data_IF_271360793710
#
_entry.id   IF_271360793710
#
_cell.length_a   1.000
_cell.length_b   1.000
_cell.length_c   1.000
_cell.angle_alpha   90.00
_cell.angle_beta   90.00
_cell.angle_gamma   90.00
#
_symmetry.space_group_name_H-M   'P 1'
#
loop_
_entity.id
_entity.type
_entity.pdbx_description
1 polymer ?
#
# COMPACT_ATOMS: atom_id res chain seq x y z
N UNK A 1 2.12 10.42 -12.52
CA UNK A 1 2.70 9.03 -12.33
C UNK A 1 2.39 8.47 -10.84
N UNK A 2 1.54 8.18 -10.07
CA UNK A 2 1.61 7.37 -8.84
C UNK A 2 2.87 7.35 -8.78
N UNK A 3 3.34 7.65 -7.23
CA UNK A 3 4.23 6.89 -6.49
C UNK A 3 3.97 5.76 -5.42
N UNK A 4 4.53 5.05 -4.86
CA UNK A 4 4.67 4.11 -4.20
C UNK A 4 6.09 4.23 -3.70
N UNK A 5 6.06 3.53 -2.02
CA UNK A 5 7.28 3.58 -1.20
C UNK A 5 7.65 1.89 -1.00
N UNK A 6 8.14 1.96 -1.88
CA UNK A 6 9.36 0.08 -1.92
C UNK A 6 10.53 0.33 -0.69
N UNK A 7 10.45 -0.86 -0.22
CA UNK A 7 11.50 -1.10 0.65
C UNK A 7 12.50 -2.19 -0.45
N UNK A 8 13.89 -1.49 -0.33
CA UNK A 8 14.47 -1.94 -1.66
C UNK A 8 15.73 -2.49 -0.87
N UNK A 9 16.37 -2.82 0.30
CA UNK A 9 17.19 -3.15 1.23
C UNK A 9 17.38 -2.62 2.28
N UNK A 10 17.98 -3.54 3.18
CA UNK A 10 18.36 -3.36 4.75
C UNK A 10 18.25 -1.90 5.06
N UNK A 11 17.62 -0.96 5.70
CA UNK A 11 17.63 0.59 6.05
C UNK A 11 17.37 1.51 5.02
N UNK A 12 17.34 0.88 3.53
CA UNK A 12 16.87 1.73 2.57
C UNK A 12 15.18 2.01 1.79
N UNK A 13 15.14 2.80 1.92
CA UNK A 13 13.29 3.14 1.04
C UNK A 13 13.58 3.68 -0.49
N UNK A 14 12.86 3.77 -1.67
CA UNK A 14 12.35 4.34 -2.08
C UNK A 14 11.43 4.77 -3.05
N UNK A 15 10.92 5.60 -3.68
CA UNK A 15 9.86 6.04 -4.44
C UNK A 15 9.95 5.56 -5.86
N UNK A 16 8.86 4.78 -6.43
CA UNK A 16 8.75 4.59 -7.47
C UNK A 16 7.31 5.04 -8.21
N UNK A 17 7.54 4.41 -9.38
CA UNK A 17 6.05 5.01 -10.04
C UNK A 17 5.46 3.69 -10.36
N UNK A 18 4.16 4.18 -10.09
CA UNK A 18 3.23 2.66 -10.09
C UNK A 18 2.32 2.73 -10.84
N UNK A 19 1.58 2.57 -12.21
CA UNK A 19 0.68 3.00 -13.20
C UNK A 19 -0.42 2.06 -11.71
N UNK A 20 -1.62 2.45 -12.15
CA UNK A 20 -3.01 2.77 -11.58
C UNK A 20 -3.98 2.12 -12.50
N UNK A 21 -4.60 1.41 -12.24
CA UNK A 21 -5.75 0.65 -13.37
C UNK A 21 -6.58 -0.11 -12.68
N UNK A 22 -7.35 0.93 -12.42
CA UNK A 22 -8.93 0.19 -11.62
C UNK A 22 -9.51 -1.01 -12.64
N UNK A 23 -9.89 -1.94 -12.33
CA UNK A 23 -10.93 -2.58 -12.73
C UNK A 23 -12.38 -2.28 -12.63
N UNK A 24 -13.14 -3.14 -13.06
CA UNK A 24 -14.69 -2.59 -12.95
C UNK A 24 -15.57 -2.81 -11.41
N UNK A 25 -14.74 -3.55 -10.79
CA UNK A 25 -15.28 -3.07 -9.31
C UNK A 25 -14.67 -2.75 -7.93
N UNK A 26 -13.41 -1.80 -9.14
CA UNK A 26 -12.62 -1.50 -8.14
C UNK A 26 -12.83 0.07 -8.15
N UNK A 27 -12.17 0.84 -7.28
CA UNK A 27 -12.40 2.35 -6.51
C UNK A 27 -11.22 3.00 -6.87
N UNK A 28 -10.82 4.14 -7.34
CA UNK A 28 -9.67 4.70 -7.64
C UNK A 28 -9.66 5.61 -6.21
N UNK A 29 -8.71 5.78 -5.40
CA UNK A 29 -8.40 6.33 -4.04
C UNK A 29 -7.08 7.18 -4.47
N UNK A 30 -7.21 8.48 -3.79
CA UNK A 30 -5.97 9.45 -3.53
C UNK A 30 -5.46 9.55 -2.03
N UNK A 31 -4.32 9.18 -2.03
CA UNK A 31 -4.25 9.29 -0.12
C UNK A 31 -4.24 10.72 0.17
N UNK A 32 -4.17 10.91 1.36
CA UNK A 32 -4.07 12.06 2.27
C UNK A 32 -3.34 11.84 3.40
N UNK A 33 -3.80 10.68 3.82
CA UNK A 33 -2.52 10.43 5.51
C UNK A 33 -2.42 9.24 5.55
N UNK A 34 -1.27 8.76 5.39
CA UNK A 34 -1.00 7.01 5.93
C UNK A 34 -0.37 7.08 7.10
N UNK A 35 -0.20 6.00 7.70
CA UNK A 35 0.40 5.47 9.74
C UNK A 35 1.26 4.53 9.19
N UNK A 36 2.93 4.62 9.60
CA UNK A 36 4.01 3.86 9.55
C UNK A 36 3.55 3.18 10.91
N UNK A 37 3.66 2.12 10.88
CA UNK A 37 3.41 0.85 11.88
C UNK A 37 4.89 0.57 12.28
N UNK A 38 5.02 1.30 13.47
CA UNK A 38 6.69 1.44 14.34
C UNK A 38 7.08 0.21 14.36
N UNK A 39 6.15 -1.04 14.85
CA UNK A 39 6.83 -2.31 14.84
C UNK A 39 7.12 -2.71 13.70
N UNK A 40 5.99 -3.22 13.05
CA UNK A 40 6.50 -4.28 11.90
C UNK A 40 6.71 -3.32 11.02
N UNK A 41 6.95 -2.79 10.05
CA UNK A 41 7.10 -1.70 9.25
C UNK A 41 8.96 -1.37 9.67
N UNK A 42 8.91 -1.42 10.56
CA UNK A 42 10.53 -1.26 11.20
C UNK A 42 11.33 -2.33 10.80
N UNK A 43 10.78 -3.65 10.77
CA UNK A 43 10.93 -4.87 11.19
C UNK A 43 11.21 -4.70 9.80
N UNK A 44 10.43 -4.52 8.49
CA UNK A 44 10.46 -5.03 7.22
C UNK A 44 11.40 -3.72 6.44
N UNK A 45 11.47 -2.57 6.97
CA UNK A 45 12.44 -1.75 6.48
C UNK A 45 14.12 -2.13 7.12
N UNK A 46 14.16 -2.50 7.87
CA UNK A 46 15.83 -3.06 8.59
C UNK A 46 15.98 -4.61 7.83
N UNK A 47 15.57 -5.27 7.06
CA UNK A 47 15.22 -6.91 6.49
C UNK A 47 15.43 -7.67 7.55
N UNK A 48 14.74 -7.04 8.79
CA UNK A 48 14.47 -8.37 10.26
C UNK A 48 13.20 -9.42 10.34
N UNK A 49 12.71 -9.27 9.04
CA UNK A 49 11.81 -10.61 9.16
C UNK A 49 11.98 -11.91 8.65
N UNK A 50 11.45 -12.57 10.16
CA UNK A 50 11.94 -14.10 9.81
C UNK A 50 11.77 -14.52 8.70
N UNK A 51 12.59 -15.23 7.80
CA UNK A 51 11.61 -16.44 6.90
C UNK A 51 10.36 -17.38 7.38
N UNK A 52 10.08 -17.31 8.52
CA UNK A 52 9.17 -18.48 9.13
C UNK A 52 7.77 -17.36 8.74
N UNK A 53 8.04 -16.34 9.24
CA UNK A 53 6.80 -15.37 9.00
C UNK A 53 6.27 -14.33 7.86
N UNK A 54 7.31 -14.83 6.52
CA UNK A 54 6.90 -14.68 5.17
C UNK A 54 5.74 -14.18 5.06
N UNK A 55 4.90 -15.71 5.05
CA UNK A 55 3.75 -15.98 4.34
C UNK A 55 2.96 -14.89 5.36
N UNK A 56 2.81 -15.32 6.47
CA UNK A 56 2.16 -14.72 7.69
C UNK A 56 2.22 -13.35 7.84
N UNK A 57 3.01 -12.91 7.46
CA UNK A 57 3.33 -10.76 7.19
C UNK A 57 2.67 -10.19 6.26
N UNK A 58 2.75 -11.17 5.39
CA UNK A 58 1.74 -10.65 4.01
C UNK A 58 0.87 -9.96 3.85
N UNK A 59 0.49 -8.66 3.72
CA UNK A 59 -0.71 -7.75 4.06
C UNK A 59 -1.41 -7.49 2.53
N UNK A 60 -2.49 -6.98 2.76
CA UNK A 60 -3.95 -6.96 1.25
C UNK A 60 -2.70 -5.99 0.55
N UNK A 61 -2.54 -6.34 -0.50
CA UNK A 61 -2.49 -5.47 -1.73
C UNK A 61 -1.01 -5.29 -1.77
N UNK A 62 0.07 -5.78 -0.77
CA UNK A 62 1.47 -5.82 -1.50
C UNK A 62 1.95 -6.27 -2.32
N UNK A 63 3.26 -5.48 -2.50
CA UNK A 63 3.71 -5.89 -3.69
C UNK A 63 5.24 -6.79 -3.14
N UNK A 64 5.79 -7.13 -4.28
CA UNK A 64 7.28 -7.57 -4.22
C UNK A 64 6.86 -9.36 -3.45
N UNK A 65 8.04 -9.23 -2.60
CA UNK A 65 8.05 -10.55 -1.96
C UNK A 65 9.23 -10.36 -0.84
N UNK A 66 9.09 -10.90 0.29
CA UNK A 66 10.25 -10.66 1.04
C UNK A 66 11.10 -11.36 0.83
N UNK A 67 12.46 -10.80 1.48
CA UNK A 67 12.71 -9.88 2.54
C UNK A 67 12.75 -8.37 1.27
N UNK A 68 13.15 -8.43 0.18
CA UNK A 68 13.29 -7.35 -0.55
C UNK A 68 13.06 -7.50 -2.59
N UNK A 69 12.73 -6.70 -3.22
CA UNK A 69 12.16 -5.33 -2.80
C UNK A 69 10.85 -5.73 -2.41
N UNK A 70 10.13 -4.52 -1.44
CA UNK A 70 8.94 -5.41 -1.39
C UNK A 70 8.22 -3.63 -1.07
N UNK A 71 6.52 -3.53 -1.23
CA UNK A 71 5.67 -2.34 -1.11
C UNK A 71 5.06 -2.98 0.38
N UNK A 72 5.13 -2.10 1.22
CA UNK A 72 4.68 -2.71 2.21
C UNK A 72 3.83 -1.56 3.57
N UNK A 73 2.74 -2.11 3.89
CA UNK A 73 1.75 -0.79 4.42
C UNK A 73 0.43 -1.38 4.47
N UNK A 74 -0.05 -0.52 5.45
CA UNK A 74 -1.94 -1.30 5.61
C UNK A 74 -2.75 0.02 6.53
N UNK A 75 -1.86 0.80 6.41
CA UNK A 75 -3.10 2.06 6.75
C UNK A 75 -3.29 3.62 5.88
N UNK A 76 -4.16 3.71 5.26
CA UNK A 76 -4.13 4.97 4.70
C UNK A 76 -5.56 5.09 4.64
N UNK A 77 -5.83 6.67 4.59
CA UNK A 77 -6.90 7.87 4.45
C UNK A 77 -7.02 8.07 3.22
N UNK A 78 -7.84 8.28 2.60
CA UNK A 78 -7.77 9.15 1.72
C UNK A 78 -9.61 9.32 0.67
N UNK A 79 -9.56 9.97 -0.26
CA UNK A 79 -10.99 10.40 -1.06
C UNK A 79 -11.03 9.64 -2.46
N UNK A 80 -12.15 9.09 -2.63
CA UNK A 80 -12.66 8.53 -3.43
C UNK A 80 -12.65 9.22 -5.01
N UNK A 81 -11.74 8.76 -6.24
CA UNK A 81 -11.77 9.95 -7.00
C UNK A 81 -13.04 9.37 -8.60
N UNK A 82 -12.08 8.07 -8.45
CA UNK A 82 -13.36 7.06 -9.11
C UNK A 82 -13.84 6.20 -8.41
N UNK A 83 -15.22 5.64 -9.37
CA UNK A 83 -15.55 4.30 -8.84
C UNK A 83 -17.12 4.33 -8.65
N UNK A 84 -17.77 3.93 -8.01
CA UNK A 84 -19.09 3.91 -8.10
C UNK A 84 -19.85 5.05 -7.68
N UNK A 85 -20.83 5.64 -8.18
CA UNK A 85 -21.51 7.27 -8.09
C UNK A 85 -21.43 7.22 -6.31
N UNK A 86 -21.97 6.26 -5.86
CA UNK A 86 -22.16 6.18 -4.38
C UNK A 86 -21.50 6.65 -2.93
N UNK A 87 -20.04 6.01 -3.42
CA UNK A 87 -18.59 6.57 -3.00
C UNK A 87 -18.19 7.42 -3.59
N UNK A 88 -18.37 8.79 -4.54
CA UNK A 88 -17.57 9.85 -4.83
C UNK A 88 -17.45 10.49 -4.37
N UNK A 89 -16.05 10.61 -3.53
CA UNK A 89 -15.53 12.06 -2.99
C UNK A 89 -15.68 11.35 -1.33
N UNK A 90 -15.95 10.54 -0.99
CA UNK A 90 -16.13 9.89 0.01
C UNK A 90 -14.61 9.73 1.15
N UNK A 91 -14.37 10.24 2.21
CA UNK A 91 -13.25 9.68 2.86
C UNK A 91 -13.63 8.34 3.25
N UNK A 92 -12.47 7.61 2.89
CA UNK A 92 -12.04 5.70 3.16
C UNK A 92 -10.97 5.81 3.77
N UNK A 93 -10.88 4.56 4.47
CA UNK A 93 -9.41 3.43 5.43
C UNK A 93 -9.98 2.76 4.31
N UNK A 94 -8.40 2.25 3.76
CA UNK A 94 -8.05 0.92 2.98
C UNK A 94 -6.45 0.64 4.23
N UNK A 95 -6.70 -0.73 3.71
CA UNK A 95 -5.38 -1.34 4.22
C UNK A 95 -4.59 -1.89 2.73
N UNK A 96 -3.70 -0.85 2.32
CA UNK A 96 -2.99 -0.59 1.19
C UNK A 96 -1.46 -0.42 2.20
N UNK A 97 -0.32 -0.52 1.07
CA UNK A 97 0.99 -0.10 1.23
C UNK A 97 0.61 0.80 0.80
N UNK A 98 1.98 2.25 1.43
CA UNK A 98 1.93 3.70 1.18
C UNK A 98 2.12 3.78 -0.33
N UNK A 99 1.07 4.60 -1.08
CA UNK A 99 1.24 5.19 -2.24
C UNK A 99 -0.27 6.16 -2.19
N UNK A 100 0.45 6.98 -3.17
CA UNK A 100 -0.42 8.18 -3.24
C UNK A 100 -1.81 8.22 -3.98
N UNK A 101 -2.17 7.51 -5.07
CA UNK A 101 -2.86 7.13 -5.69
C UNK A 101 -3.14 5.41 -5.98
N UNK A 102 -4.27 4.93 -5.52
CA UNK A 102 -3.85 3.45 -5.25
C UNK A 102 -6.02 3.04 -5.90
N UNK A 103 -5.87 1.89 -6.44
CA UNK A 103 -7.16 1.17 -6.86
C UNK A 103 -7.29 -0.15 -5.46
N UNK A 104 -8.78 0.07 -5.50
CA UNK A 104 -9.02 -1.27 -3.95
C UNK A 104 -10.95 -1.24 -4.32
N UNK A 105 -10.58 -3.05 -4.11
CA UNK A 105 -12.31 -3.48 -4.35
C UNK A 105 -13.09 -2.23 -3.43
N UNK A 106 -14.38 -2.69 -4.40
CA UNK A 106 -15.70 -1.56 -3.75
C UNK A 106 -16.34 -2.33 -2.81
N UNK A 107 -16.31 -4.15 -2.48
CA UNK A 107 -17.04 -5.12 -1.80
C UNK A 107 -16.17 -4.90 -0.45
#
# INVERSE_FOLDING_TARGET
>A
MPKALWYVEPGMAELRDERVAPGPDEACVRAHFGAISRGTEALVFAGRVPPTEYVRMRGPHMGGVFPFPVKYGYAIVGTVETGPPHLHGRLVFALHPHQDVFAVPTD
#
